data_IF_686443011432
#
_entry.id   IF_686443011432
#
_cell.length_a   1.000
_cell.length_b   1.000
_cell.length_c   1.000
_cell.angle_alpha   90.00
_cell.angle_beta   90.00
_cell.angle_gamma   90.00
#
_symmetry.space_group_name_H-M   'P 1'
#
loop_
_entity.id
_entity.type
_entity.pdbx_description
1 polymer ?
#
# COMPACT_ATOMS: atom_id res chain seq x y z
N UNK A 1 -17.22 14.43 8.46
CA UNK A 1 -15.66 15.29 8.18
C UNK A 1 -14.81 14.32 8.21
N UNK A 2 -13.84 14.62 7.46
CA UNK A 2 -12.87 13.82 7.24
C UNK A 2 -11.18 14.28 8.17
N UNK A 3 -10.62 13.59 9.32
CA UNK A 3 -10.08 13.96 9.89
C UNK A 3 -8.75 14.35 8.77
N UNK A 4 -7.97 15.47 9.26
CA UNK A 4 -6.50 16.09 8.96
C UNK A 4 -5.42 16.21 9.37
N UNK A 5 -5.99 15.77 10.44
CA UNK A 5 -5.04 15.74 11.42
C UNK A 5 -5.47 15.02 12.77
N UNK A 6 -4.46 14.31 13.41
CA UNK A 6 -4.56 13.99 15.18
C UNK A 6 -4.31 14.95 15.70
N UNK A 7 -4.23 14.32 16.88
CA UNK A 7 -3.79 15.73 18.04
C UNK A 7 -3.05 14.36 18.81
N UNK A 8 -2.53 13.57 18.38
CA UNK A 8 -1.72 12.62 19.56
C UNK A 8 -0.22 13.28 19.18
N UNK A 9 0.62 13.96 19.93
CA UNK A 9 1.80 14.41 19.81
C UNK A 9 3.05 13.29 19.42
N UNK A 10 3.79 13.39 18.27
CA UNK A 10 4.86 12.11 18.42
C UNK A 10 6.54 12.93 18.52
N UNK A 11 7.03 12.05 19.09
CA UNK A 11 8.56 12.60 19.64
C UNK A 11 9.69 11.77 18.59
N UNK A 12 9.12 11.25 17.33
CA UNK A 12 10.24 11.02 16.24
C UNK A 12 10.00 12.08 15.07
N UNK A 13 10.54 11.88 14.18
CA UNK A 13 10.27 12.36 12.48
C UNK A 13 10.16 11.24 11.90
N UNK A 14 8.74 11.38 11.27
CA UNK A 14 8.08 10.22 10.72
C UNK A 14 8.88 9.41 9.07
N UNK A 15 9.92 9.41 9.35
CA UNK A 15 10.59 9.51 7.95
C UNK A 15 10.08 8.33 6.97
N UNK A 16 10.01 7.09 7.94
CA UNK A 16 9.78 5.55 6.45
C UNK A 16 8.55 6.27 6.21
N UNK A 17 7.29 6.76 7.09
CA UNK A 17 5.99 7.24 6.42
C UNK A 17 6.07 8.07 5.30
N UNK A 18 6.80 9.43 5.41
CA UNK A 18 7.29 10.06 4.48
C UNK A 18 7.87 9.79 3.56
N UNK A 19 8.75 8.55 2.99
CA UNK A 19 9.18 7.67 2.26
C UNK A 19 8.31 7.03 1.58
N UNK A 20 7.19 6.03 2.23
CA UNK A 20 6.14 5.71 1.48
C UNK A 20 5.63 6.41 0.93
N UNK A 21 5.12 7.32 1.41
CA UNK A 21 4.28 8.50 0.69
C UNK A 21 4.93 9.04 -1.10
N UNK A 22 6.22 9.17 -0.41
CA UNK A 22 7.13 9.94 -1.72
C UNK A 22 7.02 8.84 -2.72
N UNK A 23 7.57 7.86 -2.64
CA UNK A 23 7.53 6.63 -3.56
C UNK A 23 6.43 6.19 -4.08
N UNK A 24 5.16 5.99 -3.58
CA UNK A 24 3.70 5.68 -4.23
C UNK A 24 3.22 7.34 -4.77
N UNK A 25 3.54 8.50 -4.75
CA UNK A 25 3.54 9.36 -5.16
C UNK A 25 4.39 10.02 -6.95
N UNK A 26 5.22 9.57 -6.49
CA UNK A 26 6.27 9.28 -8.17
C UNK A 26 6.19 7.83 -8.77
N UNK A 27 5.66 7.19 -7.92
CA UNK A 27 5.19 5.80 -9.11
C UNK A 27 4.06 6.29 -9.75
N UNK A 28 2.77 6.98 -9.08
CA UNK A 28 2.08 7.41 -9.88
C UNK A 28 1.70 8.32 -10.67
N UNK A 29 2.66 9.69 -10.31
CA UNK A 29 2.78 10.84 -11.84
C UNK A 29 3.32 9.95 -12.54
N UNK A 30 4.58 8.66 -12.58
CA UNK A 30 5.14 8.46 -13.41
C UNK A 30 3.78 7.12 -13.80
N UNK A 31 3.16 6.99 -13.79
CA UNK A 31 1.43 6.09 -14.49
C UNK A 31 1.15 7.42 -14.87
N UNK A 32 0.67 8.38 -14.78
CA UNK A 32 -0.11 9.23 -14.99
C UNK A 32 0.69 9.87 -16.24
N UNK A 33 1.48 10.00 -16.58
CA UNK A 33 2.69 10.66 -17.30
C UNK A 33 2.51 9.50 -18.46
N UNK A 34 2.30 8.29 -18.45
CA UNK A 34 2.15 7.13 -19.63
C UNK A 34 1.02 7.49 -20.33
N UNK A 35 0.47 7.11 -21.92
CA UNK A 35 -0.28 6.88 -22.29
C UNK A 35 -1.19 5.50 -21.70
N UNK A 36 -2.78 5.51 -21.57
CA UNK A 36 -3.69 4.45 -21.53
C UNK A 36 -3.28 3.11 -21.36
N UNK A 37 -2.43 2.82 -22.65
CA UNK A 37 -2.20 1.47 -22.79
C UNK A 37 -1.33 0.94 -22.35
N UNK A 38 0.41 1.94 -22.41
CA UNK A 38 1.09 2.08 -21.26
C UNK A 38 0.93 1.41 -20.22
N UNK A 39 -0.03 2.37 -19.19
CA UNK A 39 -0.35 2.49 -18.07
C UNK A 39 -1.05 1.35 -17.71
N UNK A 40 -2.00 1.04 -18.46
CA UNK A 40 -2.46 -0.56 -18.41
C UNK A 40 -1.79 -1.79 -18.13
N UNK A 41 -0.80 -1.63 -18.98
CA UNK A 41 0.04 -2.62 -19.12
C UNK A 41 1.11 -2.98 -17.78
N UNK A 42 1.13 -1.92 -17.69
CA UNK A 42 1.73 -1.77 -15.92
C UNK A 42 1.11 -1.95 -14.55
N UNK A 43 0.11 -1.41 -15.12
CA UNK A 43 -0.86 -1.67 -13.65
C UNK A 43 -0.75 -3.79 -14.14
N UNK A 44 -1.17 -4.27 -15.23
CA UNK A 44 -1.47 -5.81 -15.25
C UNK A 44 -0.08 -6.74 -15.25
N UNK A 45 1.34 -6.23 -15.27
CA UNK A 45 2.60 -6.57 -14.90
C UNK A 45 2.72 -6.61 -13.71
N UNK A 46 2.59 -5.41 -12.73
CA UNK A 46 3.27 -5.13 -11.25
C UNK A 46 2.07 -5.05 -10.58
N UNK A 47 0.66 -5.29 -10.50
CA UNK A 47 -0.27 -5.83 -10.17
C UNK A 47 -0.56 -7.49 -9.52
N UNK A 48 -0.88 -7.22 -8.09
CA UNK A 48 -0.95 -8.96 -7.84
C UNK A 48 -1.89 -9.53 -8.51
N UNK A 49 -2.37 -10.42 -9.34
CA UNK A 49 -3.37 -11.26 -9.69
C UNK A 49 -3.38 -12.57 -8.82
N UNK A 50 -4.96 -12.54 -8.21
CA UNK A 50 -4.91 -13.92 -7.32
C UNK A 50 -4.56 -15.26 -7.95
N UNK A 51 -5.16 -15.34 -9.76
CA UNK A 51 -5.06 -16.39 -10.56
C UNK A 51 -3.73 -16.68 -10.96
N UNK A 52 -3.13 -15.63 -11.29
CA UNK A 52 -1.54 -15.97 -11.36
C UNK A 52 -0.80 -16.55 -10.18
N UNK A 53 -1.10 -15.62 -9.61
CA UNK A 53 -0.09 -16.52 -7.79
C UNK A 53 -0.65 -18.07 -7.68
N UNK A 54 -1.64 -18.86 -8.09
CA UNK A 54 -1.60 -19.70 -8.10
C UNK A 54 -1.69 -20.81 -8.90
N UNK A 55 -1.81 -20.84 -10.03
CA UNK A 55 -1.37 -21.24 -11.61
C UNK A 55 -0.36 -21.04 -11.69
N UNK A 56 0.65 -20.19 -11.82
CA UNK A 56 1.98 -20.20 -11.96
C UNK A 56 2.71 -19.74 -10.86
N UNK A 57 2.81 -20.00 -10.10
CA UNK A 57 4.05 -19.61 -8.79
C UNK A 57 5.27 -19.51 -9.18
N UNK A 58 5.50 -18.24 -9.10
CA UNK A 58 7.35 -18.04 -9.62
C UNK A 58 7.57 -16.35 -8.66
N UNK A 59 9.03 -16.43 -9.03
CA UNK A 59 9.25 -15.24 -8.51
C UNK A 59 9.07 -13.83 -8.96
N UNK A 60 8.47 -13.89 -10.13
CA UNK A 60 7.74 -12.50 -10.85
C UNK A 60 6.58 -12.50 -10.15
N UNK A 61 5.61 -13.32 -10.11
CA UNK A 61 3.87 -13.09 -9.54
C UNK A 61 4.02 -13.24 -8.01
N UNK A 62 5.30 -13.93 -7.21
CA UNK A 62 5.43 -13.21 -5.51
C UNK A 62 6.02 -12.30 -5.38
N UNK A 63 6.68 -11.62 -6.60
CA UNK A 63 7.05 -10.18 -6.21
C UNK A 63 5.71 -8.94 -6.62
N UNK A 64 5.05 -9.36 -7.62
CA UNK A 64 3.90 -8.84 -7.60
C UNK A 64 2.85 -8.13 -6.25
N UNK A 65 2.93 -8.89 -4.82
CA UNK A 65 2.78 -8.86 -4.15
C UNK A 65 3.00 -7.46 -3.00
N UNK A 66 4.31 -7.49 -3.57
CA UNK A 66 5.40 -5.47 -3.20
C UNK A 66 5.02 -4.77 -4.25
N UNK A 67 5.07 -5.15 -5.35
CA UNK A 67 4.95 -4.16 -6.48
C UNK A 67 3.91 -3.47 -6.57
N UNK A 68 2.53 -4.71 -6.00
CA UNK A 68 1.13 -3.96 -6.02
C UNK A 68 0.83 -2.61 -5.19
N UNK A 69 1.38 -2.94 -4.25
CA UNK A 69 1.22 -2.01 -3.11
C UNK A 69 1.62 -0.40 -3.09
N UNK A 70 2.38 -0.61 -4.51
CA UNK A 70 3.06 1.21 -4.81
C UNK A 70 1.98 1.41 -6.02
N UNK A 71 1.29 0.70 -6.44
CA UNK A 71 0.62 1.02 -8.18
C UNK A 71 -0.76 1.49 -7.34
N UNK A 72 -0.98 2.64 -8.21
CA UNK A 72 -2.78 3.50 -7.41
C UNK A 72 -3.63 3.46 -8.89
N UNK A 73 -4.47 3.26 -8.93
CA UNK A 73 -5.73 3.33 -9.88
C UNK A 73 -6.32 4.39 -10.58
N UNK A 74 -5.77 5.59 -9.17
CA UNK A 74 -6.32 6.94 -9.96
C UNK A 74 -6.10 8.24 -8.95
N UNK A 75 -6.75 8.99 -8.76
CA UNK A 75 -5.84 10.30 -7.81
C UNK A 75 -6.85 10.09 -6.23
N UNK A 76 -8.22 9.72 -6.40
CA UNK A 76 -8.80 9.64 -5.41
C UNK A 76 -8.30 8.05 -4.40
N UNK A 77 -7.97 7.45 -4.97
CA UNK A 77 -7.30 6.07 -4.28
C UNK A 77 -6.06 6.38 -3.75
N UNK A 78 -4.96 7.37 -4.44
CA UNK A 78 -3.61 7.36 -4.26
C UNK A 78 -3.89 8.29 -2.78
N UNK A 79 -4.79 9.57 -3.29
CA UNK A 79 -5.07 10.41 -1.91
C UNK A 79 -5.40 9.67 -0.73
N UNK A 80 -6.40 9.12 -0.95
CA UNK A 80 -7.06 8.25 0.40
C UNK A 80 -5.87 7.69 1.09
N UNK A 81 -5.55 6.74 0.13
CA UNK A 81 -4.04 6.01 1.13
C UNK A 81 -3.22 6.69 1.80
N UNK A 82 -2.86 7.50 0.92
CA UNK A 82 -1.85 8.63 1.79
C UNK A 82 -2.37 9.77 3.03
N UNK A 83 -3.37 9.95 2.55
CA UNK A 83 -3.70 10.89 3.93
C UNK A 83 -4.09 9.87 5.10
N UNK A 84 -4.26 9.12 4.85
CA UNK A 84 -4.96 7.74 6.06
C UNK A 84 -2.63 7.52 6.64
N UNK A 85 -2.11 7.46 5.89
CA UNK A 85 -0.63 6.88 6.20
C UNK A 85 -0.29 8.39 6.40
N UNK A 86 -0.36 9.34 6.14
CA UNK A 86 0.45 10.75 6.78
C UNK A 86 -0.31 10.77 8.02
N UNK A 87 -1.89 10.77 8.34
CA UNK A 87 -2.61 10.98 9.33
C UNK A 87 -2.25 10.07 10.91
N UNK A 88 -2.18 8.81 10.09
CA UNK A 88 -1.92 7.35 11.33
C UNK A 88 -0.68 7.38 11.44
N UNK A 89 0.27 7.43 10.31
CA UNK A 89 1.57 6.66 9.80
C UNK A 89 2.08 7.39 10.70
N UNK A 90 2.86 8.28 11.58
CA UNK A 90 4.02 9.42 11.92
C UNK A 90 3.61 8.20 13.35
N UNK A 91 2.19 8.25 14.25
CA UNK A 91 2.24 7.97 15.37
C UNK A 91 2.47 6.24 15.84
N UNK A 92 2.26 5.46 14.46
CA UNK A 92 2.71 4.04 14.84
C UNK A 92 3.81 3.97 14.41
N UNK A 93 4.45 5.01 13.80
CA UNK A 93 6.32 4.65 13.03
C UNK A 93 6.98 5.17 14.36
N UNK A 94 6.37 6.16 15.61
CA UNK A 94 6.60 6.96 16.38
C UNK A 94 6.95 5.56 17.76
N UNK A 95 5.70 4.87 17.77
CA UNK A 95 5.04 3.90 18.56
C UNK A 95 6.33 2.70 18.44
N UNK A 96 6.20 2.01 17.24
CA UNK A 96 6.87 0.74 16.60
C UNK A 96 8.66 1.39 16.51
N UNK A 97 9.32 2.14 15.94
CA UNK A 97 10.39 3.11 15.62
C UNK A 97 10.37 2.39 14.12
N UNK A 98 11.33 3.28 13.16
CA UNK A 98 11.05 2.73 12.19
C UNK A 98 11.17 1.73 11.79
N UNK A 99 12.20 0.87 11.53
CA UNK A 99 12.37 -0.36 11.07
C UNK A 99 11.59 -1.61 11.33
N UNK A 100 11.13 -1.36 12.57
CA UNK A 100 9.79 -1.52 13.15
C UNK A 100 8.06 -1.92 12.02
N UNK A 101 8.08 -0.28 12.07
CA UNK A 101 6.99 0.46 11.10
C UNK A 101 6.93 0.10 9.60
N UNK A 102 8.38 -0.59 9.03
CA UNK A 102 8.30 -0.67 7.66
C UNK A 102 8.40 -2.30 7.49
N UNK A 103 8.72 -2.92 8.48
CA UNK A 103 8.15 -4.78 8.19
C UNK A 103 7.00 -4.73 8.71
N UNK A 104 6.08 -4.00 9.65
CA UNK A 104 4.75 -3.98 10.30
C UNK A 104 3.74 -3.36 8.51
N UNK A 105 4.26 -2.65 8.34
CA UNK A 105 3.85 -2.41 6.74
C UNK A 105 3.72 -2.97 5.72
N UNK A 106 4.65 -4.16 5.60
CA UNK A 106 4.91 -4.48 4.55
C UNK A 106 4.14 -6.09 4.99
N UNK A 107 4.50 -6.76 6.22
CA UNK A 107 3.73 -7.80 6.51
C UNK A 107 2.12 -7.02 6.75
N UNK A 108 1.75 -5.76 6.93
CA UNK A 108 0.35 -6.03 6.69
C UNK A 108 -0.35 -6.30 5.41
N UNK A 109 0.40 -5.58 4.45
CA UNK A 109 0.41 -5.43 2.54
C UNK A 109 0.21 -6.95 2.45
N UNK A 110 1.46 -7.65 3.07
CA UNK A 110 1.49 -9.00 2.14
C UNK A 110 0.03 -10.02 3.04
N UNK A 111 -0.10 -9.80 4.37
CA UNK A 111 -1.60 -10.24 4.73
C UNK A 111 -3.10 -9.84 3.57
N UNK A 112 -2.94 -8.55 3.55
CA UNK A 112 -4.00 -8.14 2.73
C UNK A 112 -4.36 -9.17 1.32
N UNK A 113 -3.16 -8.89 0.69
CA UNK A 113 -3.13 -9.95 -0.24
C UNK A 113 -3.18 -11.11 -0.43
N UNK A 114 -2.87 -11.73 0.04
CA UNK A 114 -2.42 -13.21 0.85
C UNK A 114 -4.10 -13.96 0.94
N UNK A 115 -4.69 -12.90 1.43
CA UNK A 115 -6.23 -12.78 2.06
C UNK A 115 -7.38 -12.65 0.93
N UNK A 116 -6.85 -11.47 0.16
CA UNK A 116 -7.77 -11.55 -1.08
C UNK A 116 -7.36 -12.58 -2.09
N UNK A 117 -6.21 -13.08 -2.65
CA UNK A 117 -6.49 -13.59 -3.09
C UNK A 117 -6.43 -15.15 -3.06
N UNK A 118 -7.10 -15.61 -1.79
CA UNK A 118 -7.71 -16.82 -1.01
C UNK A 118 -9.30 -16.53 -1.17
N UNK A 119 -9.74 -15.09 -0.85
CA UNK A 119 -11.39 -14.65 -1.36
C UNK A 119 -11.56 -15.06 -3.00
N UNK A 120 -10.69 -14.31 -3.27
CA UNK A 120 -11.01 -14.39 -5.49
C UNK A 120 -9.44 -15.34 -5.77
N UNK A 121 -9.51 -16.63 -5.59
CA UNK A 121 -8.57 -17.52 -6.52
C UNK A 121 -8.71 -17.23 -7.55
N UNK A 122 -9.78 -17.03 -8.77
CA UNK A 122 -9.77 -17.55 -9.99
C UNK A 122 -9.72 -15.58 -10.54
N UNK A 123 -9.32 -14.50 -9.66
CA UNK A 123 -9.45 -13.52 -10.34
C UNK A 123 -8.48 -13.06 -10.93
N UNK A 124 -8.52 -12.64 -12.47
CA UNK A 124 -7.65 -11.94 -13.28
C UNK A 124 -7.47 -10.68 -13.16
N UNK A 125 -8.16 -9.86 -12.32
CA UNK A 125 -8.24 -8.38 -12.53
C UNK A 125 -6.69 -8.30 -11.26
N UNK A 126 -6.01 -7.25 -11.44
CA UNK A 126 -4.40 -6.74 -11.20
C UNK A 126 -4.89 -6.26 -9.55
N UNK A 127 -4.83 -6.63 -8.07
CA UNK A 127 -5.10 -5.55 -7.27
C UNK A 127 -4.36 -5.37 -7.17
N UNK A 128 -4.56 -3.58 -6.68
CA UNK A 128 -3.30 -2.60 -6.53
C UNK A 128 -3.71 -1.51 -5.48
N UNK A 129 -2.57 -1.22 -5.17
CA UNK A 129 -2.44 -0.09 -4.14
C UNK A 129 -2.06 -0.33 -2.71
N UNK A 130 -2.26 0.86 -2.03
CA UNK A 130 -1.31 0.48 -0.85
C UNK A 130 -2.21 0.42 0.32
N UNK A 131 -3.34 0.33 0.14
CA UNK A 131 -4.78 -0.31 1.02
C UNK A 131 -4.67 -1.06 2.14
N UNK A 132 -3.99 -2.55 2.07
CA UNK A 132 -4.30 -3.49 2.51
C UNK A 132 -2.77 -3.02 3.97
N UNK A 133 -1.65 -2.64 3.67
CA UNK A 133 -0.69 -1.54 4.75
C UNK A 133 -1.32 -1.14 5.14
N UNK A 134 -2.12 0.08 5.04
CA UNK A 134 -2.91 1.53 5.64
C UNK A 134 -3.51 1.06 6.71
N UNK A 135 -4.35 -0.21 5.87
CA UNK A 135 -5.37 -0.42 7.15
C UNK A 135 -5.05 -1.05 7.68
N UNK A 136 -3.57 -1.73 8.45
CA UNK A 136 -2.98 -2.38 9.00
C UNK A 136 -2.74 -0.89 10.25
N UNK A 137 -2.32 0.19 9.41
CA UNK A 137 -1.36 1.62 10.38
C UNK A 137 -2.93 2.04 10.51
N UNK A 138 -3.99 2.10 10.28
CA UNK A 138 -5.02 2.79 10.97
C UNK A 138 -5.48 1.65 11.90
N UNK A 139 -5.73 0.49 11.43
CA UNK A 139 -6.70 -1.22 13.02
C UNK A 139 -5.17 -0.60 14.20
N UNK A 140 -3.75 -0.04 14.29
CA UNK A 140 -2.95 -0.68 14.80
C UNK A 140 -3.52 1.06 16.14
N UNK A 141 -3.84 1.75 15.26
CA UNK A 141 -3.85 3.08 15.55
C UNK A 141 -5.18 3.51 16.47
N UNK A 142 -6.06 2.62 15.94
CA UNK A 142 -7.10 2.73 16.61
C UNK A 142 -7.08 2.14 18.39
N UNK A 143 -6.35 0.53 17.93
CA UNK A 143 -6.22 0.15 19.29
C UNK A 143 -4.69 0.49 20.27
N UNK A 144 -3.78 1.60 19.97
CA UNK A 144 -3.09 2.39 20.79
C UNK A 144 -3.55 3.38 21.43
N UNK A 145 -4.44 4.37 20.78
CA UNK A 145 -5.12 5.33 21.16
C UNK A 145 -6.92 5.49 21.01
#
# INVERSE_FOLDING_TARGET
MFPLKDDNPTQTKPIVSIALIAICVCIFLYQFSLLHSENTFIIDSLGMKPKELFLNPGLTNYFTIFSSMFLHGGFMHLIGNMLFLWIYGNNIEDAMGHTKFLLFYFVCGLAAALSQALVTPNSDIPMIGASGAVSGVLSSYLLLY
#
